data_IF_512311550233
#
_entry.id   IF_512311550233
#
_cell.length_a   1.000
_cell.length_b   1.000
_cell.length_c   1.000
_cell.angle_alpha   90.00
_cell.angle_beta   90.00
_cell.angle_gamma   90.00
#
_symmetry.space_group_name_H-M   'P 1'
#
loop_
_entity.id
_entity.type
_entity.pdbx_description
1 polymer ?
#
# COMPACT_ATOMS: atom_id res chain seq x y z
N UNK A 1 13.96 -7.57 -4.09
CA UNK A 1 13.56 -8.76 -2.44
C UNK A 1 13.91 -9.95 -2.45
N UNK A 2 14.58 -10.24 -1.34
CA UNK A 2 14.24 -12.12 -1.06
C UNK A 2 13.11 -12.69 -1.62
N UNK A 3 13.43 -13.59 -2.64
CA UNK A 3 11.87 -14.29 -2.80
C UNK A 3 10.91 -14.92 -1.74
N UNK A 4 11.14 -14.56 -0.40
CA UNK A 4 10.22 -14.77 1.04
C UNK A 4 10.19 -13.29 2.06
N UNK A 5 10.02 -12.68 1.00
CA UNK A 5 10.02 -11.48 2.44
C UNK A 5 8.59 -10.45 1.37
N UNK A 6 7.77 -10.26 2.02
CA UNK A 6 6.42 -9.49 2.01
C UNK A 6 6.93 -7.84 2.14
N UNK A 7 6.23 -6.86 1.84
CA UNK A 7 6.35 -5.48 1.99
C UNK A 7 5.86 -4.87 3.64
N UNK A 8 4.77 -5.87 3.94
CA UNK A 8 5.04 -5.59 5.81
C UNK A 8 6.16 -5.88 6.64
N UNK A 9 6.86 -6.40 6.09
CA UNK A 9 8.16 -7.09 6.70
C UNK A 9 9.46 -6.09 6.62
N UNK A 10 9.37 -5.07 6.31
CA UNK A 10 10.42 -4.10 5.56
C UNK A 10 9.97 -3.13 6.33
N UNK A 11 10.40 -3.25 8.04
CA UNK A 11 10.19 -2.41 9.14
C UNK A 11 11.30 -1.02 8.85
N UNK A 12 10.92 0.27 8.83
CA UNK A 12 11.90 1.30 8.10
C UNK A 12 11.75 1.73 6.56
N UNK A 13 10.96 1.13 5.92
CA UNK A 13 10.93 1.60 4.87
C UNK A 13 8.86 2.27 4.66
N UNK A 14 9.10 2.94 3.83
CA UNK A 14 7.92 3.41 3.21
C UNK A 14 7.56 2.57 2.53
N UNK A 15 6.21 2.04 3.24
CA UNK A 15 5.38 0.70 2.53
C UNK A 15 4.57 1.21 1.92
N UNK A 16 3.82 0.31 0.59
CA UNK A 16 3.39 0.84 -0.38
C UNK A 16 1.73 -0.06 -0.35
N UNK A 17 0.80 0.80 -0.09
CA UNK A 17 -0.62 0.02 -0.16
C UNK A 17 -1.32 -0.27 -1.66
N UNK A 18 -1.27 -1.06 -2.34
CA UNK A 18 -1.64 -0.96 -3.07
C UNK A 18 -3.38 -0.70 -3.91
N UNK A 19 -4.12 0.27 -3.03
CA UNK A 19 -5.24 1.12 -2.81
C UNK A 19 -6.32 0.92 -3.74
N UNK A 20 -7.09 0.66 -3.58
CA UNK A 20 -8.32 1.22 -4.03
C UNK A 20 -8.47 3.41 -3.78
N UNK A 21 -9.39 3.60 -4.99
CA UNK A 21 -9.20 5.03 -4.49
C UNK A 21 -9.89 5.40 -3.57
N UNK A 22 -10.64 4.59 -3.34
CA UNK A 22 -11.62 4.50 -1.97
C UNK A 22 -10.77 3.89 -1.13
N UNK A 23 -10.02 4.27 -0.08
CA UNK A 23 -9.49 3.77 0.85
C UNK A 23 -9.60 2.58 1.61
N UNK A 24 -9.23 1.46 1.63
CA UNK A 24 -9.62 0.14 2.43
C UNK A 24 -10.27 -1.05 1.46
N UNK A 25 -10.60 -0.25 0.20
CA UNK A 25 -11.42 -0.84 -1.01
C UNK A 25 -12.33 -1.91 -0.42
N UNK A 26 -12.37 -3.30 -0.58
CA UNK A 26 -13.29 -4.21 -0.14
C UNK A 26 -13.18 -4.66 1.63
N UNK A 27 -12.54 -4.01 2.30
CA UNK A 27 -12.49 -4.97 3.54
C UNK A 27 -13.44 -4.81 4.24
N UNK A 28 -14.22 -4.07 4.24
CA UNK A 28 -15.97 -4.18 5.32
C UNK A 28 -16.82 -5.21 4.42
N UNK A 29 -16.29 -5.73 3.47
CA UNK A 29 -16.96 -6.53 2.48
C UNK A 29 -16.33 -7.58 2.15
N UNK A 30 -16.05 -8.15 0.64
CA UNK A 30 -15.51 -9.54 0.06
C UNK A 30 -13.99 -9.18 -0.26
N UNK A 31 -13.53 -8.17 0.11
CA UNK A 31 -11.89 -8.31 -0.51
C UNK A 31 -11.29 -8.39 0.77
N UNK A 32 -10.12 -9.15 0.18
CA UNK A 32 -9.12 -9.82 1.25
C UNK A 32 -7.52 -10.40 -0.05
N UNK A 33 -7.32 -8.98 -0.85
CA UNK A 33 -6.05 -8.96 -1.30
C UNK A 33 -5.31 -8.15 -0.59
N UNK A 34 -4.22 -7.65 -1.16
CA UNK A 34 -3.19 -6.99 -0.21
C UNK A 34 -3.30 -6.03 0.65
N UNK A 35 -4.50 -5.09 0.03
CA UNK A 35 -4.83 -3.81 0.93
C UNK A 35 -5.80 -4.00 1.64
N UNK A 36 -6.72 -5.42 1.43
CA UNK A 36 -8.06 -5.80 2.60
C UNK A 36 -6.76 -6.75 3.67
N UNK A 37 -6.14 -7.44 3.46
CA UNK A 37 -5.52 -8.13 4.24
C UNK A 37 -4.60 -6.87 5.02
N UNK A 38 -3.79 -6.20 4.26
CA UNK A 38 -2.95 -5.03 5.32
C UNK A 38 -3.87 -4.27 6.52
N UNK A 39 -5.12 -4.06 5.71
CA UNK A 39 -6.22 -3.60 6.40
C UNK A 39 -6.61 -4.12 8.04
N UNK A 40 -6.83 -5.75 7.92
CA UNK A 40 -7.14 -6.58 8.66
C UNK A 40 -6.47 -6.84 9.78
N UNK A 41 -4.86 -6.91 9.20
CA UNK A 41 -3.94 -7.39 10.08
C UNK A 41 -3.39 -5.97 11.04
N UNK A 42 -3.89 -4.58 10.73
CA UNK A 42 -3.54 -3.19 10.93
C UNK A 42 -4.73 -2.99 11.46
N UNK A 43 -5.62 -2.72 12.29
CA UNK A 43 -6.90 -2.82 12.08
C UNK A 43 -7.55 -0.85 12.67
N UNK A 44 -6.22 -0.35 12.89
CA UNK A 44 -6.12 1.47 13.27
C UNK A 44 -6.02 1.73 11.61
N UNK A 45 -5.70 1.01 10.95
CA UNK A 45 -6.17 1.45 9.30
C UNK A 45 -7.58 1.58 8.90
N UNK A 46 -8.43 0.89 9.87
CA UNK A 46 -9.96 1.04 9.47
C UNK A 46 -10.23 2.42 9.41
N UNK A 47 -9.78 2.96 10.94
CA UNK A 47 -10.67 4.65 10.93
C UNK A 47 -10.41 5.41 9.04
N UNK A 48 -9.10 5.08 8.78
CA UNK A 48 -8.94 5.94 7.09
C UNK A 48 -10.50 6.00 6.66
N UNK A 49 -10.78 4.43 6.61
CA UNK A 49 -12.16 3.88 5.40
C UNK A 49 -13.39 5.31 6.15
N UNK A 50 -12.93 5.96 6.83
CA UNK A 50 -14.42 6.81 7.80
C UNK A 50 -14.52 7.62 7.60
N UNK A 51 -13.00 8.34 7.65
CA UNK A 51 -12.63 9.83 7.62
C UNK A 51 -12.18 10.17 6.11
N UNK A 52 -11.62 9.30 5.37
CA UNK A 52 -11.35 9.61 3.85
C UNK A 52 -11.97 9.77 3.34
N UNK A 53 -12.10 11.02 1.95
CA UNK A 53 -12.89 10.95 0.73
C UNK A 53 -11.79 10.13 -0.07
N UNK A 54 -12.53 9.77 -1.66
CA UNK A 54 -11.98 9.11 -2.42
C UNK A 54 -10.71 9.91 -3.31
N UNK A 55 -9.74 9.10 -3.17
CA UNK A 55 -8.24 9.90 -3.85
C UNK A 55 -8.44 10.26 -4.87
N UNK A 56 -7.85 11.69 -5.06
CA UNK A 56 -8.04 12.36 -6.45
C UNK A 56 -6.72 11.71 -6.95
N UNK A 57 -6.53 11.72 -8.67
CA UNK A 57 -4.95 11.77 -9.17
C UNK A 57 -3.46 11.78 -8.57
N UNK A 58 -3.94 12.79 -8.27
CA UNK A 58 -2.48 13.67 -7.56
C UNK A 58 -2.75 13.54 -5.87
N UNK A 59 -3.54 12.63 -5.42
CA UNK A 59 -3.49 12.48 -3.85
C UNK A 59 -2.58 11.26 -3.36
N UNK A 60 -2.90 11.01 -2.45
CA UNK A 60 -2.07 10.07 -1.25
C UNK A 60 -2.55 10.22 -0.32
N UNK A 61 -2.75 8.98 0.47
CA UNK A 61 -3.05 9.01 2.09
C UNK A 61 -2.08 7.98 2.61
N UNK A 62 -1.44 8.69 4.07
CA UNK A 62 -0.01 7.93 4.63
C UNK A 62 -0.68 7.93 5.37
N UNK A 63 -0.71 6.63 6.06
CA UNK A 63 -0.82 6.26 7.66
C UNK A 63 0.45 5.78 8.30
N UNK A 64 0.51 6.57 9.59
CA UNK A 64 1.64 6.71 10.03
C UNK A 64 1.49 5.99 11.47
N UNK A 65 2.01 4.73 12.07
CA UNK A 65 2.30 4.82 13.47
C UNK A 65 1.05 3.45 14.09
N UNK A 66 0.67 2.71 12.73
CA UNK A 66 -0.21 2.14 12.95
C UNK A 66 0.54 0.91 13.39
N UNK A 67 -0.55 -0.05 14.48
CA UNK A 67 0.34 -1.48 14.86
C UNK A 67 -0.19 -2.45 14.29
N UNK A 68 0.43 -3.72 13.96
CA UNK A 68 -0.14 -5.01 13.73
C UNK A 68 -0.08 -5.80 14.57
N UNK A 69 -1.38 -6.32 14.37
CA UNK A 69 -2.12 -7.10 15.65
C UNK A 69 -1.88 -8.70 15.56
N UNK A 70 -2.34 -8.77 14.26
CA UNK A 70 -2.41 -10.47 13.62
C UNK A 70 -1.64 -10.83 12.55
N UNK A 71 -0.81 -12.20 12.52
CA UNK A 71 -0.15 -12.66 11.87
C UNK A 71 -1.09 -13.43 10.76
N UNK A 72 -0.80 -14.22 9.89
CA UNK A 72 -1.52 -14.33 8.55
C UNK A 72 -0.41 -15.34 7.70
N UNK A 73 -1.63 -16.09 6.79
CA UNK A 73 -0.75 -17.23 6.25
C UNK A 73 -1.97 -17.56 4.94
N UNK A 74 -1.54 -17.17 3.42
CA UNK A 74 -2.31 -17.21 2.54
C UNK A 74 -2.68 -15.66 2.15
N UNK A 75 -3.81 -15.94 0.71
CA UNK A 75 -3.87 -14.83 0.09
C UNK A 75 -5.31 -15.22 -0.66
N UNK A 76 -5.77 -13.79 -0.57
CA UNK A 76 -7.44 -14.17 -1.58
C UNK A 76 -8.15 -15.05 -0.77
N UNK A 77 -8.47 -16.01 -1.34
CA UNK A 77 -9.61 -17.23 -1.05
C UNK A 77 -8.69 -18.42 0.22
N UNK A 78 -7.74 -18.34 0.16
CA UNK A 78 -6.36 -18.68 1.36
C UNK A 78 -6.52 -18.60 2.30
N UNK A 79 -6.50 -17.10 2.32
CA UNK A 79 -6.58 -16.45 3.80
C UNK A 79 -7.12 -16.84 4.79
N UNK A 80 -6.01 -16.94 6.12
CA UNK A 80 -6.34 -17.19 7.28
C UNK A 80 -5.60 -16.67 8.23
N UNK A 81 -6.27 -16.15 9.26
CA UNK A 81 -5.44 -15.96 10.68
C UNK A 81 -4.84 -16.95 11.11
N UNK A 82 -3.40 -16.45 11.49
CA UNK A 82 -2.28 -17.61 11.83
C UNK A 82 -2.38 -17.80 13.69
N UNK A 83 -2.17 -16.54 14.00
CA UNK A 83 -2.01 -16.17 15.54
C UNK A 83 -1.79 -14.70 15.90
N UNK A 84 -1.79 -13.87 17.05
CA UNK A 84 -1.45 -13.24 17.65
C UNK A 84 -0.34 -12.20 17.31
N UNK A 85 -0.27 -10.74 16.87
CA UNK A 85 1.21 -10.54 16.44
C UNK A 85 1.44 -9.44 17.71
N UNK A 86 3.42 -9.35 17.87
CA UNK A 86 3.58 -8.95 18.98
C UNK A 86 4.80 -7.84 17.76
N UNK A 87 3.75 -6.70 18.09
CA UNK A 87 4.70 -5.29 16.78
C UNK A 87 5.98 -5.37 17.72
N UNK A 88 6.84 -5.75 17.35
CA UNK A 88 8.51 -5.22 17.98
C UNK A 88 8.82 -4.24 17.01
N UNK A 89 8.30 -3.22 16.10
CA UNK A 89 9.07 -2.34 15.58
C UNK A 89 9.01 -1.30 16.38
N UNK A 90 10.10 -0.30 16.71
CA UNK A 90 10.54 0.59 17.28
C UNK A 90 8.99 1.89 17.17
N UNK A 91 9.65 2.49 18.17
CA UNK A 91 8.71 4.03 17.99
C UNK A 91 9.51 5.13 17.96
N UNK A 92 8.74 6.16 17.70
CA UNK A 92 9.55 7.39 17.37
C UNK A 92 9.10 8.23 18.53
N UNK A 93 9.90 9.77 18.63
CA UNK A 93 9.55 10.74 19.46
C UNK A 93 8.14 10.84 19.73
N UNK A 94 7.32 10.87 19.08
CA UNK A 94 5.92 10.69 19.46
C UNK A 94 5.25 9.34 19.98
N UNK A 95 6.01 8.56 20.06
CA UNK A 95 5.02 7.33 20.56
C UNK A 95 4.39 6.50 19.89
N UNK A 96 4.79 6.87 18.39
CA UNK A 96 4.41 6.49 17.37
C UNK A 96 4.76 4.85 16.57
N UNK A 97 4.65 4.01 16.20
CA UNK A 97 5.19 2.93 15.71
C UNK A 97 6.12 3.51 14.27
N UNK A 98 7.20 3.04 14.11
CA UNK A 98 8.23 3.40 13.16
C UNK A 98 7.27 2.21 11.60
N UNK A 99 6.08 2.46 11.94
CA UNK A 99 5.51 2.13 10.28
C UNK A 99 5.21 3.22 9.41
N UNK A 100 5.23 3.48 8.36
CA UNK A 100 4.57 4.36 7.38
C UNK A 100 4.05 3.64 6.02
N UNK A 101 2.77 3.58 6.02
CA UNK A 101 1.97 3.16 5.30
C UNK A 101 1.68 4.05 4.19
N UNK A 102 1.72 4.32 2.31
CA UNK A 102 1.24 5.40 1.62
C UNK A 102 -0.07 4.24 0.83
N UNK A 103 -1.30 4.45 0.61
CA UNK A 103 -2.38 4.17 0.12
C UNK A 103 -2.12 4.77 -0.92
N UNK A 104 -1.70 3.98 -2.45
CA UNK A 104 -1.32 4.52 -3.78
C UNK A 104 -2.42 3.43 -4.55
N UNK A 105 -3.65 4.44 -5.51
CA UNK A 105 -4.54 3.59 -6.15
C UNK A 105 -3.88 3.27 -7.70
N UNK A 106 -3.54 2.36 -7.95
CA UNK A 106 -3.65 1.91 -9.63
C UNK A 106 -5.10 2.53 -10.36
N UNK A 107 -4.92 2.77 -11.85
CA UNK A 107 -6.03 2.61 -12.94
C UNK A 107 -6.32 1.26 -13.19
N UNK A 108 -7.45 0.72 -12.84
CA UNK A 108 -8.11 -0.79 -13.62
C UNK A 108 -8.72 -0.23 -15.07
N UNK A 109 -7.68 -1.16 -15.39
CA UNK A 109 -7.28 -1.39 -17.02
C UNK A 109 -8.44 -2.56 -17.37
N UNK A 110 -9.78 -1.65 -17.92
CA UNK A 110 -10.47 -3.04 -18.76
C UNK A 110 -9.92 -3.70 -20.06
N UNK A 111 -9.38 -2.71 -20.51
CA UNK A 111 -8.22 -2.92 -22.05
C UNK A 111 -7.13 -2.94 -21.55
N UNK A 112 -6.30 -3.80 -21.22
CA UNK A 112 -4.70 -3.39 -20.85
C UNK A 112 -3.86 -2.93 -21.92
N UNK A 113 -4.29 -2.55 -23.30
CA UNK A 113 -3.53 -1.67 -24.00
C UNK A 113 -3.59 -0.58 -23.78
N UNK A 114 -4.89 0.16 -23.20
CA UNK A 114 -4.84 1.45 -22.73
C UNK A 114 -3.89 1.87 -21.74
N UNK A 115 -3.04 1.04 -20.74
CA UNK A 115 -2.38 1.61 -20.02
C UNK A 115 -0.84 2.10 -20.95
N UNK A 116 -1.41 2.29 -22.02
CA UNK A 116 0.25 2.68 -23.07
C UNK A 116 0.00 4.16 -23.60
N UNK A 117 -1.41 4.49 -23.30
CA UNK A 117 -1.72 6.27 -23.68
C UNK A 117 -1.04 6.71 -22.78
N UNK A 118 -0.58 7.90 -23.33
CA UNK A 118 0.26 9.10 -22.69
C UNK A 118 -0.50 9.24 -21.29
N UNK A 119 -2.05 9.87 -21.34
CA UNK A 119 -2.17 10.22 -20.45
C UNK A 119 -2.25 9.35 -19.13
N UNK A 120 -2.69 8.00 -19.20
CA UNK A 120 -2.56 6.59 -18.21
C UNK A 120 -1.21 6.80 -17.34
N UNK A 121 -0.15 6.88 -18.67
CA UNK A 121 1.20 6.46 -17.79
C UNK A 121 1.60 7.96 -17.28
N UNK A 122 1.05 9.18 -18.01
CA UNK A 122 1.61 10.12 -17.11
C UNK A 122 0.71 10.37 -16.03
N UNK A 123 -0.36 9.63 -16.05
CA UNK A 123 -0.95 9.69 -14.39
C UNK A 123 -0.33 8.89 -13.22
N UNK A 124 0.00 7.71 -13.98
CA UNK A 124 0.58 6.42 -12.87
C UNK A 124 1.61 7.03 -12.11
N UNK A 125 2.73 8.16 -13.14
CA UNK A 125 3.65 8.27 -12.92
C UNK A 125 3.71 9.81 -11.79
N UNK A 126 2.73 10.22 -11.93
CA UNK A 126 1.91 11.24 -11.14
C UNK A 126 1.82 10.81 -9.78
N UNK A 127 0.76 9.49 -9.86
CA UNK A 127 0.57 9.27 -8.63
C UNK A 127 1.78 8.51 -7.67
N UNK A 128 2.75 7.71 -8.43
CA UNK A 128 3.80 7.43 -8.02
C UNK A 128 4.74 8.60 -7.32
N UNK A 129 4.90 9.43 -8.01
CA UNK A 129 5.54 10.84 -7.70
C UNK A 129 5.11 11.49 -6.34
N UNK A 130 3.81 11.26 -6.52
CA UNK A 130 2.79 11.91 -4.74
C UNK A 130 3.07 10.93 -3.69
N UNK A 131 3.10 9.93 -3.80
CA UNK A 131 3.30 8.99 -2.74
C UNK A 131 4.87 8.99 -2.42
N UNK A 132 5.40 8.65 -3.28
CA UNK A 132 6.84 8.62 -2.87
C UNK A 132 7.58 9.98 -2.43
N UNK A 133 7.05 10.77 -2.60
CA UNK A 133 7.47 12.68 -2.83
C UNK A 133 7.44 12.62 -0.76
N UNK A 134 8.22 12.06 0.21
CA UNK A 134 7.44 12.17 1.18
C UNK A 134 8.36 13.39 1.74
N UNK A 135 7.97 14.31 2.77
CA UNK A 135 8.01 15.34 3.16
C UNK A 135 9.59 15.38 3.88
N UNK A 136 10.41 16.47 4.28
CA UNK A 136 12.20 16.01 4.45
C UNK A 136 12.18 15.60 6.12
N UNK A 137 11.14 16.48 6.78
CA UNK A 137 10.68 15.38 8.13
C UNK A 137 11.05 14.08 8.62
N UNK A 138 10.57 13.40 7.77
CA UNK A 138 10.42 11.84 7.73
C UNK A 138 11.58 11.55 6.89
N UNK A 139 12.32 11.77 5.89
CA UNK A 139 13.66 11.21 5.27
C UNK A 139 14.36 10.61 6.31
N UNK A 140 14.72 11.01 7.38
CA UNK A 140 15.72 10.59 8.33
C UNK A 140 15.29 9.13 9.38
N UNK A 141 13.86 8.42 8.37
CA UNK A 141 13.54 7.94 9.31
C UNK A 141 12.95 6.71 8.21
N UNK A 142 13.08 6.35 7.13
CA UNK A 142 13.04 5.69 5.90
C UNK A 142 14.12 5.44 5.10
N UNK A 143 14.07 4.46 5.29
CA UNK A 143 15.17 3.49 4.23
C UNK A 143 15.06 3.45 2.64
N UNK A 144 14.04 3.55 2.41
CA UNK A 144 13.69 3.88 1.02
C UNK A 144 11.90 3.69 0.82
N UNK A 145 11.30 3.15 -0.69
CA UNK A 145 10.38 2.58 -0.76
C UNK A 145 10.24 0.86 -0.75
N UNK A 146 9.31 -0.02 0.11
CA UNK A 146 8.94 -1.44 0.04
C UNK A 146 7.46 -1.29 -0.74
N UNK A 147 7.85 -1.55 -1.92
CA UNK A 147 6.50 -2.18 -3.10
C UNK A 147 6.56 -3.16 -4.39
N UNK A 148 5.96 -3.51 -5.01
CA UNK A 148 5.78 -4.57 -5.70
C UNK A 148 5.18 -4.57 -6.84
N UNK A 149 4.39 -5.62 -7.52
CA UNK A 149 3.23 -5.34 -8.99
C UNK A 149 1.80 -4.54 -8.40
N UNK A 150 2.29 -3.47 -7.87
CA UNK A 150 1.17 -2.44 -7.88
C UNK A 150 0.14 -2.21 -9.20
N UNK A 151 -0.62 -2.88 -8.88
CA UNK A 151 -2.06 -2.61 -10.24
C UNK A 151 -1.68 -3.45 -10.90
N UNK A 152 -0.96 -4.54 -10.56
CA UNK A 152 -0.60 -5.61 -11.98
C UNK A 152 -1.78 -6.65 -11.83
N UNK A 153 -2.35 -6.91 -10.37
CA UNK A 153 -3.03 -8.21 -10.21
C UNK A 153 -4.96 -7.81 -10.47
N UNK A 154 -5.64 -7.58 -9.33
CA UNK A 154 -7.02 -7.21 -9.80
C UNK A 154 -7.18 -6.18 -11.02
N UNK A 155 -5.85 -5.57 -11.11
CA UNK A 155 -6.62 -3.77 -11.57
C UNK A 155 -5.57 -4.07 -13.39
N UNK A 156 -4.99 -5.05 -13.45
CA UNK A 156 -4.89 -5.84 -14.71
C UNK A 156 -3.60 -5.09 -15.20
N UNK A 157 -2.86 -4.06 -14.84
CA UNK A 157 -1.56 -3.56 -15.11
C UNK A 157 -0.64 -4.21 -15.95
N UNK A 158 0.34 -3.69 -16.35
CA UNK A 158 1.38 -4.36 -16.83
C UNK A 158 2.58 -4.62 -16.19
N UNK A 159 3.55 -5.49 -15.36
CA UNK A 159 4.66 -5.33 -14.12
C UNK A 159 5.39 -4.75 -14.32
N UNK A 160 5.84 -4.94 -16.25
CA UNK A 160 7.35 -4.38 -16.39
C UNK A 160 6.72 -2.43 -16.80
N UNK A 161 6.12 -2.34 -17.23
CA UNK A 161 5.56 -0.98 -17.06
C UNK A 161 5.52 -0.30 -15.85
N UNK A 162 4.60 -0.69 -15.04
CA UNK A 162 4.22 -0.51 -13.61
C UNK A 162 6.24 -0.55 -12.64
N UNK A 163 6.89 -1.10 -13.16
CA UNK A 163 8.04 -1.18 -12.64
C UNK A 163 8.95 0.00 -12.90
N UNK A 164 8.95 0.13 -14.32
CA UNK A 164 9.57 1.42 -14.74
C UNK A 164 8.76 2.65 -14.43
N UNK A 165 7.67 3.11 -14.14
CA UNK A 165 6.99 4.42 -13.70
C UNK A 165 7.21 4.73 -12.39
N UNK A 166 7.78 3.70 -11.52
CA UNK A 166 7.79 3.85 -10.34
C UNK A 166 9.58 3.01 -9.56
N UNK A 167 10.51 3.42 -10.51
CA UNK A 167 11.86 2.87 -10.36
C UNK A 167 12.82 4.61 -10.49
#
# INVERSE_FOLDING_TARGET
MRKDQTIEDMHGFLQVDFANEFIGGGVMNEGIVQEEIRFTICTEMLVSVFICEVMLPHECILLIGCEQFVSYSGYATTFKFKDNFIDKAPKDSWDRKLFHVVAMDAIYYMNPLDQYIFENMRRELIKAFTCFRIPKSMEKFMFGVATGNWGCGAFNGDKQLKGIIYQ
#
